data_IF_015900486059
#
_entry.id   IF_015900486059
#
_cell.length_a   1.000
_cell.length_b   1.000
_cell.length_c   1.000
_cell.angle_alpha   90.00
_cell.angle_beta   90.00
_cell.angle_gamma   90.00
#
_symmetry.space_group_name_H-M   'P 1'
#
loop_
_entity.id
_entity.type
_entity.pdbx_description
1 polymer ?
#
# COMPACT_ATOMS: atom_id res chain seq x y z
N UNK A 1 86.45 -0.87 61.40
CA UNK A 1 85.89 -1.39 61.15
C UNK A 1 84.49 -1.32 62.23
N UNK A 2 83.71 -0.53 60.99
CA UNK A 2 82.70 -1.49 60.82
C UNK A 2 81.30 -1.46 61.69
N UNK A 3 80.53 -0.24 61.99
CA UNK A 3 78.96 -0.44 61.16
C UNK A 3 78.33 -0.88 62.45
N UNK A 4 77.24 0.11 62.83
CA UNK A 4 75.91 0.33 62.13
C UNK A 4 75.21 1.13 63.30
N UNK A 5 74.50 2.09 62.62
CA UNK A 5 73.24 3.10 62.57
C UNK A 5 72.24 2.71 62.16
N UNK A 6 71.04 2.36 64.33
CA UNK A 6 69.95 1.55 64.33
C UNK A 6 69.09 3.03 64.04
N UNK A 7 68.55 3.44 62.47
CA UNK A 7 67.37 4.28 62.68
C UNK A 7 66.63 3.56 62.04
N UNK A 8 65.68 3.80 63.05
CA UNK A 8 63.90 3.25 62.78
C UNK A 8 63.83 3.43 61.20
N UNK A 9 63.61 2.16 60.00
CA UNK A 9 62.59 2.84 59.04
C UNK A 9 60.95 2.41 59.18
N UNK A 10 60.73 3.10 58.93
CA UNK A 10 58.98 3.42 58.58
C UNK A 10 58.39 1.64 58.68
N UNK A 11 57.18 2.15 58.49
CA UNK A 11 56.29 0.73 59.01
C UNK A 11 56.08 0.73 57.23
N UNK A 12 55.36 -0.76 56.92
CA UNK A 12 55.03 -0.83 55.77
C UNK A 12 54.23 -0.28 55.30
N UNK A 13 54.25 0.12 53.78
CA UNK A 13 52.72 1.01 52.74
C UNK A 13 51.92 -0.34 53.27
N UNK A 14 50.87 0.41 53.82
CA UNK A 14 49.63 -0.20 53.39
C UNK A 14 49.06 -0.04 52.29
N UNK A 15 49.20 -0.54 51.44
CA UNK A 15 49.05 -0.25 49.91
C UNK A 15 47.30 -0.32 50.32
N UNK A 16 46.36 0.54 49.76
CA UNK A 16 44.71 0.92 49.64
C UNK A 16 43.75 -0.86 49.19
N UNK A 17 43.48 -0.88 49.65
CA UNK A 17 42.53 -1.94 49.23
C UNK A 17 41.74 -1.19 48.47
N UNK A 18 41.48 -2.18 47.07
CA UNK A 18 40.95 -1.51 45.80
C UNK A 18 38.97 -1.71 46.24
N UNK A 19 38.42 -1.66 47.17
CA UNK A 19 37.34 -1.91 47.77
C UNK A 19 36.04 -0.11 48.07
N UNK A 20 36.60 0.77 47.87
CA UNK A 20 36.39 1.39 48.70
C UNK A 20 35.41 2.86 48.42
N UNK A 21 36.04 2.93 46.93
CA UNK A 21 35.57 4.21 45.79
C UNK A 21 35.47 3.28 44.86
N UNK A 22 34.06 3.06 44.58
CA UNK A 22 34.01 3.65 42.99
C UNK A 22 32.38 2.98 43.41
N UNK A 23 31.73 4.25 43.93
CA UNK A 23 30.11 4.26 43.77
C UNK A 23 30.18 5.91 43.01
N UNK A 24 30.00 6.11 41.96
CA UNK A 24 29.13 6.83 41.72
C UNK A 24 30.08 8.33 40.80
N UNK A 25 31.18 8.32 40.22
CA UNK A 25 31.24 9.29 39.16
C UNK A 25 31.77 8.64 37.67
N UNK A 26 30.74 7.93 36.72
CA UNK A 26 30.92 8.44 35.12
C UNK A 26 31.64 9.44 34.73
N UNK A 27 33.07 9.52 34.32
CA UNK A 27 33.65 10.56 33.64
C UNK A 27 32.44 11.61 32.53
N UNK A 28 32.70 13.04 32.72
CA UNK A 28 31.72 14.08 32.42
C UNK A 28 31.21 13.77 30.64
N UNK A 29 32.29 12.80 30.01
CA UNK A 29 31.79 12.60 28.62
C UNK A 29 30.91 11.42 28.65
N UNK A 30 31.02 10.26 29.30
CA UNK A 30 30.37 9.11 29.03
C UNK A 30 29.14 9.23 29.87
N UNK A 31 28.65 10.42 30.93
CA UNK A 31 27.17 10.67 31.62
C UNK A 31 27.10 11.45 30.13
N UNK A 32 27.78 12.00 29.33
CA UNK A 32 26.92 13.53 28.31
C UNK A 32 26.36 12.58 27.42
N UNK A 33 27.38 11.05 27.08
CA UNK A 33 26.67 10.24 26.13
C UNK A 33 25.40 9.59 27.10
N UNK A 34 25.42 9.25 27.60
CA UNK A 34 24.64 8.60 28.12
C UNK A 34 22.89 9.43 28.24
N UNK A 35 23.64 10.32 28.26
CA UNK A 35 22.15 11.14 28.32
C UNK A 35 21.56 11.33 27.05
N UNK A 36 22.55 11.87 26.03
CA UNK A 36 22.59 11.91 24.68
C UNK A 36 21.73 10.55 24.07
N UNK A 37 22.31 9.57 24.30
CA UNK A 37 21.25 8.54 24.04
C UNK A 37 20.00 8.56 24.54
N UNK A 38 19.47 8.74 25.28
CA UNK A 38 18.39 9.27 25.94
C UNK A 38 17.40 10.00 25.63
N UNK A 39 17.90 11.18 25.44
CA UNK A 39 17.01 12.35 24.79
C UNK A 39 17.09 12.17 23.09
N UNK A 40 18.03 10.94 22.95
CA UNK A 40 17.58 10.41 21.26
C UNK A 40 16.84 9.67 21.13
N UNK A 41 16.32 8.87 22.65
CA UNK A 41 14.96 7.59 22.52
C UNK A 41 13.81 8.49 23.11
N UNK A 42 13.84 9.06 22.99
CA UNK A 42 12.74 10.11 23.94
C UNK A 42 12.25 11.00 23.15
N UNK A 43 12.91 11.77 22.10
CA UNK A 43 12.57 11.86 20.63
C UNK A 43 12.06 11.02 19.72
N UNK A 44 12.55 10.15 19.71
CA UNK A 44 12.32 8.99 18.54
C UNK A 44 10.62 8.78 18.86
N UNK A 45 10.55 8.15 19.97
CA UNK A 45 9.72 7.53 20.78
C UNK A 45 8.48 8.54 20.53
N UNK A 46 8.47 10.48 21.24
CA UNK A 46 7.61 11.33 20.63
C UNK A 46 7.46 11.55 19.36
N UNK A 47 8.31 11.67 17.84
CA UNK A 47 8.04 11.50 16.60
C UNK A 47 7.18 10.63 16.41
N UNK A 48 7.40 8.83 16.79
CA UNK A 48 6.58 8.39 16.51
C UNK A 48 4.77 8.12 16.88
N UNK A 49 5.12 8.72 18.02
CA UNK A 49 3.64 9.14 19.03
C UNK A 49 2.78 10.49 17.92
N UNK A 50 3.83 11.70 18.13
CA UNK A 50 3.49 12.27 16.53
C UNK A 50 2.64 11.61 15.26
N UNK A 51 3.68 11.00 14.54
CA UNK A 51 3.43 10.03 13.12
C UNK A 51 1.79 9.70 13.25
N UNK A 52 2.04 8.71 14.68
CA UNK A 52 0.70 8.03 14.75
C UNK A 52 -0.85 9.09 15.30
N UNK A 53 -0.45 10.06 15.93
CA UNK A 53 -1.67 10.82 16.37
C UNK A 53 -1.96 11.95 15.52
N UNK A 54 -1.00 12.16 13.91
CA UNK A 54 -1.56 12.75 12.83
C UNK A 54 -2.87 11.73 11.97
N UNK A 55 -3.97 12.74 11.94
CA UNK A 55 -5.15 12.31 11.25
C UNK A 55 -4.36 12.03 10.34
N UNK A 56 -4.15 10.50 9.67
CA UNK A 56 -4.15 10.01 8.23
C UNK A 56 -5.09 10.88 7.59
N UNK A 57 -4.43 11.49 6.74
CA UNK A 57 -5.16 12.54 5.83
C UNK A 57 -6.45 11.62 4.89
N UNK A 58 -7.32 12.75 5.07
CA UNK A 58 -8.54 11.95 4.58
C UNK A 58 -8.12 11.87 2.59
N UNK A 59 -7.39 10.62 2.47
CA UNK A 59 -7.49 10.45 1.26
C UNK A 59 -8.91 10.60 0.63
N UNK A 60 -8.86 11.35 -0.26
CA UNK A 60 -9.76 11.72 -1.37
C UNK A 60 -10.07 10.46 -2.10
N UNK A 61 -10.74 9.54 -1.45
CA UNK A 61 -10.99 8.57 -2.29
C UNK A 61 -11.99 8.21 -3.41
N UNK A 62 -10.92 8.40 -4.17
CA UNK A 62 -11.35 8.85 -5.57
C UNK A 62 -12.65 7.88 -6.60
N UNK A 63 -12.88 7.01 -5.63
CA UNK A 63 -14.28 6.11 -5.63
C UNK A 63 -13.67 5.26 -7.28
N UNK A 64 -15.33 4.15 -7.38
CA UNK A 64 -14.84 3.61 -8.74
C UNK A 64 -16.00 3.53 -9.46
N UNK A 65 -16.27 4.82 -9.54
CA UNK A 65 -17.44 4.93 -10.55
C UNK A 65 -17.40 4.72 -11.79
N UNK A 66 -16.41 5.31 -12.63
CA UNK A 66 -15.67 5.09 -13.75
C UNK A 66 -14.97 3.94 -13.89
N UNK A 67 -14.57 3.10 -13.16
CA UNK A 67 -14.33 1.54 -13.41
C UNK A 67 -15.60 1.00 -13.21
N UNK A 68 -16.92 1.00 -12.54
CA UNK A 68 -17.98 -0.09 -12.46
C UNK A 68 -18.68 0.72 -14.09
N UNK A 69 -18.52 1.53 -14.54
CA UNK A 69 -19.46 2.14 -15.64
C UNK A 69 -18.44 1.17 -16.78
N UNK A 70 -17.31 1.33 -16.83
CA UNK A 70 -16.30 0.66 -17.91
C UNK A 70 -16.65 -0.79 -18.40
N UNK A 71 -16.48 -1.67 -16.60
CA UNK A 71 -16.75 -2.70 -16.47
C UNK A 71 -18.07 -3.53 -16.67
N UNK A 72 -18.75 -2.60 -16.77
CA UNK A 72 -20.36 -3.03 -16.77
C UNK A 72 -20.55 -3.07 -18.59
N UNK A 73 -19.71 -2.06 -19.04
CA UNK A 73 -19.49 -2.06 -20.20
C UNK A 73 -19.17 -2.98 -21.05
N UNK A 74 -17.55 -3.43 -20.74
CA UNK A 74 -17.43 -4.58 -21.05
C UNK A 74 -17.80 -5.76 -21.05
N UNK A 75 -17.77 -5.99 -19.20
CA UNK A 75 -18.89 -7.70 -19.19
C UNK A 75 -20.03 -7.69 -19.91
N UNK A 76 -21.22 -6.41 -20.19
CA UNK A 76 -22.56 -6.40 -21.24
C UNK A 76 -21.73 -7.17 -22.42
N UNK A 77 -20.80 -6.35 -22.88
CA UNK A 77 -20.34 -6.84 -24.52
C UNK A 77 -20.05 -8.13 -24.73
N UNK A 78 -19.41 -8.64 -23.59
CA UNK A 78 -18.69 -10.00 -23.30
C UNK A 78 -19.79 -11.28 -23.49
N UNK A 79 -20.48 -10.81 -22.42
CA UNK A 79 -22.12 -11.59 -22.32
C UNK A 79 -22.82 -11.90 -23.44
N UNK A 80 -22.97 -10.52 -24.13
CA UNK A 80 -23.53 -10.13 -24.94
C UNK A 80 -23.10 -11.33 -25.84
N UNK A 81 -21.99 -11.44 -26.30
CA UNK A 81 -21.05 -12.09 -27.54
C UNK A 81 -21.18 -13.49 -27.47
N UNK A 82 -21.04 -13.87 -26.01
CA UNK A 82 -20.99 -15.57 -25.80
C UNK A 82 -22.66 -16.05 -25.91
N UNK A 83 -23.48 -15.54 -25.79
CA UNK A 83 -24.60 -15.99 -26.02
C UNK A 83 -24.95 -15.71 -27.39
N UNK A 84 -24.15 -14.82 -28.76
CA UNK A 84 -24.67 -15.36 -29.83
C UNK A 84 -24.05 -16.07 -30.32
N UNK A 85 -22.49 -16.68 -29.97
CA UNK A 85 -21.81 -17.32 -30.29
C UNK A 85 -22.30 -19.23 -29.75
N UNK A 86 -22.72 -19.29 -28.56
CA UNK A 86 -23.14 -20.47 -28.17
C UNK A 86 -24.27 -21.59 -29.11
N UNK A 87 -25.08 -21.03 -30.16
CA UNK A 87 -25.54 -21.92 -31.12
C UNK A 87 -24.96 -21.40 -32.44
N UNK A 88 -23.74 -20.69 -32.33
CA UNK A 88 -22.97 -20.87 -33.33
C UNK A 88 -23.54 -19.95 -34.97
N UNK A 89 -24.47 -19.00 -34.53
CA UNK A 89 -24.96 -18.27 -35.60
C UNK A 89 -25.46 -16.90 -35.27
N UNK A 90 -24.84 -16.10 -35.75
CA UNK A 90 -25.03 -14.68 -35.70
C UNK A 90 -26.39 -14.26 -36.16
N UNK A 91 -27.54 -14.55 -35.86
CA UNK A 91 -29.23 -14.11 -36.44
C UNK A 91 -29.23 -12.67 -36.34
N UNK A 92 -29.73 -12.10 -37.44
CA UNK A 92 -30.38 -10.71 -37.47
C UNK A 92 -31.42 -10.13 -36.42
N UNK A 93 -32.26 -10.95 -35.85
CA UNK A 93 -32.44 -10.94 -34.55
C UNK A 93 -32.00 -10.58 -33.39
N UNK A 94 -30.97 -11.08 -33.21
CA UNK A 94 -30.09 -10.70 -31.96
C UNK A 94 -28.72 -9.84 -31.81
N UNK A 95 -29.06 -9.15 -33.33
CA UNK A 95 -28.49 -7.40 -33.39
C UNK A 95 -29.01 -6.50 -32.16
N UNK A 96 -30.02 -6.62 -31.95
CA UNK A 96 -30.71 -5.66 -30.75
C UNK A 96 -29.96 -5.66 -29.71
N UNK A 97 -29.66 -6.71 -29.27
CA UNK A 97 -28.37 -7.67 -27.94
C UNK A 97 -27.25 -7.09 -27.86
N UNK A 98 -26.75 -6.43 -28.83
CA UNK A 98 -25.52 -6.08 -29.38
C UNK A 98 -25.41 -4.57 -29.10
N UNK A 99 -26.65 -3.87 -29.57
CA UNK A 99 -27.07 -2.25 -29.56
C UNK A 99 -26.86 -1.77 -28.36
N UNK A 100 -27.74 -2.39 -26.81
CA UNK A 100 -27.43 -2.05 -25.62
C UNK A 100 -26.45 -2.27 -25.15
N UNK A 101 -25.31 -3.01 -25.69
CA UNK A 101 -24.34 -2.54 -24.56
C UNK A 101 -23.36 -1.40 -25.22
N UNK A 102 -23.18 -1.00 -26.73
CA UNK A 102 -22.72 -0.33 -27.84
C UNK A 102 -23.44 0.88 -27.12
N UNK A 103 -24.60 1.42 -26.75
CA UNK A 103 -25.34 2.84 -26.60
C UNK A 103 -24.42 3.35 -25.28
N UNK A 104 -24.08 2.31 -24.58
CA UNK A 104 -23.21 2.77 -23.03
C UNK A 104 -21.23 3.05 -23.93
N UNK A 105 -21.24 3.12 -25.21
CA UNK A 105 -19.55 3.04 -25.24
C UNK A 105 -19.29 4.84 -24.70
N UNK A 106 -20.05 5.71 -25.65
CA UNK A 106 -20.11 7.29 -24.92
C UNK A 106 -19.39 7.68 -23.59
N UNK A 107 -20.65 6.74 -22.87
CA UNK A 107 -20.22 6.93 -21.28
C UNK A 107 -18.92 6.61 -21.03
N UNK A 108 -19.15 5.19 -21.08
CA UNK A 108 -17.72 4.34 -20.63
C UNK A 108 -16.36 5.08 -21.30
N UNK A 109 -16.29 5.89 -22.53
CA UNK A 109 -14.97 6.29 -22.67
C UNK A 109 -15.12 7.58 -22.59
N UNK A 110 -15.62 8.19 -21.44
CA UNK A 110 -15.97 9.72 -21.13
C UNK A 110 -14.81 9.22 -19.97
N UNK A 111 -15.38 8.11 -19.03
CA UNK A 111 -15.34 7.94 -18.08
C UNK A 111 -13.73 7.22 -17.93
N UNK A 112 -13.09 6.55 -19.11
CA UNK A 112 -12.03 5.90 -19.42
C UNK A 112 -10.65 6.64 -18.77
N UNK A 113 -10.59 7.89 -18.93
CA UNK A 113 -9.44 8.50 -18.62
C UNK A 113 -9.37 8.78 -16.75
N UNK A 114 -10.06 8.27 -15.98
CA UNK A 114 -10.04 8.36 -14.58
C UNK A 114 -10.06 6.84 -14.59
N UNK A 115 -10.53 5.63 -14.96
CA UNK A 115 -9.60 4.43 -14.40
C UNK A 115 -8.67 4.16 -13.93
N UNK A 116 -7.67 4.64 -14.66
CA UNK A 116 -6.26 3.83 -14.35
C UNK A 116 -5.90 4.58 -12.89
N UNK A 117 -6.28 5.52 -12.64
CA UNK A 117 -6.31 6.51 -11.34
C UNK A 117 -7.21 5.91 -9.88
N UNK A 118 -8.38 5.49 -10.62
CA UNK A 118 -9.72 5.14 -9.82
C UNK A 118 -8.52 3.14 -9.62
N UNK A 119 -8.54 2.65 -10.54
CA UNK A 119 -7.60 1.09 -10.19
C UNK A 119 -6.97 1.02 -9.96
N UNK A 120 -5.73 2.33 -9.59
CA UNK A 120 -4.25 2.57 -8.99
C UNK A 120 -5.23 2.69 -6.76
N UNK A 121 -5.79 3.47 -6.51
CA UNK A 121 -6.82 3.64 -5.53
C UNK A 121 -7.47 2.52 -4.85
N UNK A 122 -7.38 1.52 -5.35
CA UNK A 122 -8.41 0.52 -5.10
C UNK A 122 -8.01 0.01 -3.81
N UNK A 123 -9.16 -0.25 -2.93
CA UNK A 123 -8.78 -0.73 -1.39
C UNK A 123 -9.61 -2.19 -1.69
N UNK A 124 -9.91 -2.89 -0.80
CA UNK A 124 -10.50 -4.14 -0.53
C UNK A 124 -11.85 -4.25 -0.33
N UNK A 125 -12.13 -3.56 -0.03
CA UNK A 125 -14.08 -3.09 -0.06
C UNK A 125 -14.20 -3.09 -1.33
N UNK A 126 -13.84 -1.61 -2.05
CA UNK A 126 -13.75 -1.64 -3.17
C UNK A 126 -13.47 -2.75 -4.45
N UNK A 127 -12.46 -3.32 -4.34
CA UNK A 127 -12.35 -4.46 -5.24
C UNK A 127 -13.12 -5.69 -4.80
N UNK A 128 -13.77 -5.46 -4.00
CA UNK A 128 -15.18 -7.03 -3.78
C UNK A 128 -16.18 -6.20 -4.15
N UNK A 129 -16.46 -4.79 -4.02
CA UNK A 129 -17.76 -4.26 -4.52
C UNK A 129 -17.48 -4.51 -6.20
N UNK A 130 -16.42 -4.57 -6.91
CA UNK A 130 -16.39 -5.12 -8.41
C UNK A 130 -16.78 -6.51 -8.26
N UNK A 131 -16.21 -7.36 -7.91
CA UNK A 131 -16.34 -8.74 -7.82
C UNK A 131 -17.83 -9.01 -7.53
N UNK A 132 -18.25 -8.66 -6.63
CA UNK A 132 -19.94 -8.91 -6.52
C UNK A 132 -20.73 -8.20 -7.55
N UNK A 133 -19.94 -7.15 -8.11
CA UNK A 133 -21.46 -6.57 -9.66
C UNK A 133 -20.92 -7.49 -10.15
N UNK A 134 -19.87 -8.09 -10.58
CA UNK A 134 -19.49 -9.12 -11.94
C UNK A 134 -20.33 -10.49 -11.64
N UNK A 135 -20.21 -10.88 -10.77
CA UNK A 135 -21.15 -12.20 -9.73
C UNK A 135 -22.74 -11.95 -9.77
N UNK A 136 -23.09 -11.40 -9.71
CA UNK A 136 -24.75 -10.68 -9.67
C UNK A 136 -24.89 -10.43 -10.72
N UNK A 137 -24.32 -9.75 -11.68
CA UNK A 137 -24.36 -9.90 -13.37
C UNK A 137 -24.36 -10.70 -14.09
N UNK A 138 -23.59 -11.74 -13.57
CA UNK A 138 -23.42 -12.69 -14.71
C UNK A 138 -23.46 -13.95 -14.24
N UNK A 139 -24.17 -14.24 -12.81
CA UNK A 139 -24.79 -14.83 -12.21
C UNK A 139 -23.64 -16.42 -11.46
N UNK A 140 -22.16 -15.93 -11.61
CA UNK A 140 -21.32 -16.65 -11.52
C UNK A 140 -20.36 -17.07 -9.93
N UNK A 141 -19.91 -17.89 -10.03
CA UNK A 141 -18.60 -17.90 -8.69
C UNK A 141 -17.78 -16.92 -8.28
N UNK A 142 -17.46 -16.38 -7.12
CA UNK A 142 -16.50 -15.49 -6.95
C UNK A 142 -14.90 -15.56 -7.47
N UNK A 143 -14.44 -16.73 -7.99
CA UNK A 143 -13.43 -16.77 -8.40
C UNK A 143 -13.31 -16.49 -9.94
N UNK A 144 -14.11 -17.10 -10.61
CA UNK A 144 -14.60 -16.43 -12.00
C UNK A 144 -14.81 -15.38 -12.29
N UNK A 145 -15.92 -14.56 -11.33
CA UNK A 145 -15.68 -12.89 -11.08
C UNK A 145 -14.61 -12.08 -11.25
N UNK A 146 -13.97 -12.47 -10.17
CA UNK A 146 -12.07 -11.73 -9.84
C UNK A 146 -11.89 -12.12 -11.00
N UNK A 147 -11.33 -13.01 -11.72
CA UNK A 147 -10.62 -13.42 -13.19
C UNK A 147 -11.34 -12.41 -14.40
N UNK A 148 -13.00 -12.26 -14.28
CA UNK A 148 -13.54 -11.39 -15.00
C UNK A 148 -13.29 -9.97 -15.24
N UNK A 149 -13.35 -9.50 -13.48
CA UNK A 149 -12.77 -8.14 -13.64
C UNK A 149 -11.15 -7.88 -13.72
N UNK A 150 -10.53 -8.73 -13.67
CA UNK A 150 -8.96 -8.22 -13.96
C UNK A 150 -8.97 -8.75 -15.38
N UNK A 151 -9.17 -9.38 -16.06
CA UNK A 151 -9.55 -9.71 -17.67
C UNK A 151 -10.65 -7.85 -18.26
N UNK A 152 -11.28 -7.48 -17.68
CA UNK A 152 -11.48 -6.58 -17.65
C UNK A 152 -10.96 -4.95 -17.85
N UNK A 153 -10.21 -5.01 -16.90
CA UNK A 153 -9.37 -3.99 -16.53
C UNK A 153 -7.87 -4.04 -17.54
N UNK A 154 -7.42 -5.04 -18.04
CA UNK A 154 -6.67 -5.60 -18.75
C UNK A 154 -7.12 -4.90 -20.29
N UNK A 155 -8.61 -5.04 -20.30
CA UNK A 155 -8.66 -4.83 -21.65
C UNK A 155 -9.47 -3.68 -21.94
N UNK A 156 -10.03 -2.47 -20.54
CA UNK A 156 -10.10 -0.96 -20.55
C UNK A 156 -8.78 -0.44 -21.13
N UNK A 157 -7.69 -0.63 -20.33
CA UNK A 157 -6.10 -0.27 -20.48
C UNK A 157 -5.96 -0.24 -22.04
N UNK A 158 -6.23 -1.48 -22.91
CA UNK A 158 -6.29 -1.53 -23.97
C UNK A 158 -6.75 -0.96 -24.83
N UNK A 159 -8.21 -0.50 -24.51
CA UNK A 159 -9.20 0.48 -25.37
C UNK A 159 -8.55 2.18 -25.10
N UNK A 160 -8.09 2.12 -24.20
CA UNK A 160 -7.15 3.39 -23.46
C UNK A 160 -6.19 3.94 -24.37
N UNK A 161 -5.26 2.57 -24.59
CA UNK A 161 -4.35 2.73 -25.18
C UNK A 161 -4.52 3.23 -26.88
N UNK A 162 -5.40 2.38 -27.45
CA UNK A 162 -6.04 2.62 -28.61
C UNK A 162 -6.44 4.06 -29.25
N UNK A 163 -7.58 4.41 -28.11
CA UNK A 163 -7.97 5.89 -27.90
C UNK A 163 -6.57 7.06 -27.92
N UNK A 164 -5.90 6.73 -27.16
CA UNK A 164 -4.82 7.83 -27.48
C UNK A 164 -4.19 7.93 -28.05
N UNK A 165 -3.69 6.78 -29.05
CA UNK A 165 -3.20 6.72 -30.43
C UNK A 165 -3.81 7.34 -31.63
N UNK A 166 -5.36 7.46 -31.88
CA UNK A 166 -5.97 7.80 -32.31
C UNK A 166 -6.18 9.58 -32.14
N UNK A 167 -6.45 9.93 -31.03
CA UNK A 167 -6.27 11.20 -30.72
C UNK A 167 -5.13 12.04 -30.82
N UNK A 168 -3.83 11.36 -30.73
CA UNK A 168 -3.06 11.91 -31.34
C UNK A 168 -2.73 12.23 -32.21
N UNK A 169 -3.38 12.39 -33.11
CA UNK A 169 -3.48 12.57 -34.81
C UNK A 169 -3.74 14.14 -34.61
#
# INVERSE_FOLDING_TARGET
MKVEKDINPLSPFVQPNPSDEDSEYLPSIERAKVDANKLMEERHKKRVQEILKKPKGNKMNVGIKETKEVLNFIVSLANASAKMMDDGKISLMELPMFISPITKLPSALEGLSSVPAEVIDLNEKEKQELITFVQEKLELPADKAEKIVIASFKAALGILEVYQIIKAK
#
